data_IF_891081339546
#
_entry.id   IF_891081339546
#
_cell.length_a   1.000
_cell.length_b   1.000
_cell.length_c   1.000
_cell.angle_alpha   90.00
_cell.angle_beta   90.00
_cell.angle_gamma   90.00
#
_symmetry.space_group_name_H-M   'P 1'
#
loop_
_entity.id
_entity.type
_entity.pdbx_description
1 polymer ?
#
# COMPACT_ATOMS: atom_id res chain seq x y z
N UNK A 1 45.37 -7.79 4.60
CA UNK A 1 44.65 -7.90 3.56
C UNK A 1 43.46 -8.94 3.70
N UNK A 2 42.70 -8.89 4.00
CA UNK A 2 41.71 -10.15 3.42
C UNK A 2 40.32 -9.41 3.83
N UNK A 3 39.18 -9.58 2.46
CA UNK A 3 38.00 -9.30 2.31
C UNK A 3 37.51 -10.24 2.83
N UNK A 4 36.78 -10.68 3.82
CA UNK A 4 35.68 -11.85 3.85
C UNK A 4 34.90 -11.58 5.02
N UNK A 5 33.76 -11.08 5.92
CA UNK A 5 33.24 -11.32 6.42
C UNK A 5 32.35 -10.01 7.40
N UNK A 6 31.26 -9.45 6.21
CA UNK A 6 29.85 -9.08 6.97
C UNK A 6 28.62 -9.55 5.58
N UNK A 7 27.72 -10.27 6.41
CA UNK A 7 26.54 -10.41 6.19
C UNK A 7 25.93 -11.64 5.85
N UNK A 8 25.40 -12.27 7.28
CA UNK A 8 24.88 -12.56 7.17
C UNK A 8 23.53 -12.58 8.26
N UNK A 9 22.32 -11.96 7.62
CA UNK A 9 21.15 -11.91 8.67
C UNK A 9 19.85 -12.94 7.96
N UNK A 10 19.56 -13.67 8.90
CA UNK A 10 18.73 -15.39 7.89
C UNK A 10 17.31 -14.93 7.81
N UNK A 11 17.11 -15.74 6.95
CA UNK A 11 15.81 -16.28 6.19
C UNK A 11 14.91 -16.72 7.76
N UNK A 12 13.92 -16.45 8.18
CA UNK A 12 13.00 -17.53 8.43
C UNK A 12 11.54 -17.12 7.82
N UNK A 13 10.63 -17.74 6.82
CA UNK A 13 10.53 -19.23 7.53
C UNK A 13 9.13 -18.89 8.05
N UNK A 14 7.39 -19.37 7.34
CA UNK A 14 6.59 -19.42 7.48
C UNK A 14 5.95 -21.10 7.03
N UNK A 15 5.82 -21.62 7.79
CA UNK A 15 5.41 -23.12 7.67
C UNK A 15 3.11 -22.82 7.43
N UNK A 16 2.88 -23.46 6.86
CA UNK A 16 1.71 -23.81 6.72
C UNK A 16 0.86 -25.15 7.60
N UNK A 17 0.49 -24.34 8.15
CA UNK A 17 -1.02 -25.44 9.49
C UNK A 17 -1.99 -25.13 8.98
N UNK A 18 -3.04 -25.82 8.80
CA UNK A 18 -4.59 -25.67 8.30
C UNK A 18 -5.26 -26.16 9.93
N UNK A 19 -6.81 -25.42 10.24
CA UNK A 19 -7.79 -25.28 10.89
C UNK A 19 -8.26 -24.58 11.63
N UNK A 20 -9.12 -24.21 10.91
CA UNK A 20 -10.37 -23.49 11.47
C UNK A 20 -10.63 -22.63 12.56
N UNK A 21 -11.83 -21.91 11.68
CA UNK A 21 -12.34 -20.38 12.35
C UNK A 21 -12.06 -20.16 13.90
N UNK A 22 -11.29 -18.86 13.18
CA UNK A 22 -11.58 -17.64 14.66
C UNK A 22 -10.33 -16.78 14.40
N UNK A 23 -10.99 -15.82 13.54
CA UNK A 23 -9.63 -14.69 12.84
C UNK A 23 -9.42 -13.89 14.41
N UNK A 24 -8.41 -13.75 14.88
CA UNK A 24 -8.26 -12.54 15.97
C UNK A 24 -7.93 -11.70 14.63
N UNK A 25 -8.05 -10.17 15.59
CA UNK A 25 -8.00 -9.09 14.63
C UNK A 25 -6.30 -8.81 14.15
N UNK A 26 -6.45 -8.92 12.76
CA UNK A 26 -5.31 -8.87 12.14
C UNK A 26 -4.47 -7.40 12.65
N UNK A 27 -2.82 -7.34 13.44
CA UNK A 27 -2.61 -6.86 13.33
C UNK A 27 -1.80 -5.91 12.71
N UNK A 28 -1.87 -6.06 11.24
CA UNK A 28 -1.84 -5.15 9.83
C UNK A 28 -2.97 -4.28 9.08
N UNK A 29 -4.12 -4.30 9.99
CA UNK A 29 -4.93 -3.17 9.98
C UNK A 29 -5.11 -2.30 10.89
N UNK A 30 -4.40 -1.98 11.68
CA UNK A 30 -3.85 -1.60 13.14
C UNK A 30 -2.72 -0.32 12.26
N UNK A 31 -1.74 -1.23 11.74
CA UNK A 31 -0.47 -0.58 11.15
C UNK A 31 -0.87 0.13 9.84
N UNK A 32 -2.02 -0.10 8.95
CA UNK A 32 -2.91 0.78 8.12
C UNK A 32 -2.53 1.86 8.42
N UNK A 33 -3.46 2.36 9.71
CA UNK A 33 -4.11 3.71 10.23
C UNK A 33 -3.25 4.14 10.47
N UNK A 34 -2.21 3.51 11.17
CA UNK A 34 -1.22 4.34 11.70
C UNK A 34 -0.81 4.94 11.06
N UNK A 35 -0.38 4.36 9.48
CA UNK A 35 0.62 4.56 9.12
C UNK A 35 0.30 5.79 7.85
N UNK A 36 -1.16 5.94 7.83
CA UNK A 36 -1.81 6.82 7.05
C UNK A 36 -1.93 8.18 7.68
N UNK A 37 -2.45 8.07 9.21
CA UNK A 37 -2.08 8.79 10.36
C UNK A 37 -1.25 10.04 10.50
N UNK A 38 -0.05 9.40 10.00
CA UNK A 38 1.21 10.45 9.98
C UNK A 38 1.66 11.15 8.52
N UNK A 39 0.92 11.08 7.95
CA UNK A 39 1.17 12.10 6.53
C UNK A 39 0.08 12.89 6.37
N UNK A 40 0.86 14.35 7.25
CA UNK A 40 0.15 15.59 7.48
C UNK A 40 -0.46 16.24 6.40
N UNK A 41 -0.65 15.70 4.95
CA UNK A 41 -1.17 16.66 4.32
C UNK A 41 -2.92 16.85 4.56
N UNK A 42 -3.24 17.85 4.30
CA UNK A 42 -4.78 18.38 4.53
C UNK A 42 -5.65 17.36 3.62
N UNK A 43 -5.37 17.14 2.50
CA UNK A 43 -5.99 15.64 1.88
C UNK A 43 -6.66 14.24 2.70
N UNK A 44 -5.63 13.95 3.21
CA UNK A 44 -5.04 12.75 3.87
C UNK A 44 -5.86 12.20 5.07
N UNK A 45 -5.74 13.35 6.08
CA UNK A 45 -6.37 13.65 7.05
C UNK A 45 -8.14 13.44 6.94
N UNK A 46 -8.66 14.25 5.91
CA UNK A 46 -9.98 14.35 5.05
C UNK A 46 -10.12 12.85 5.37
N UNK A 47 -9.73 12.41 4.08
CA UNK A 47 -9.84 10.74 3.69
C UNK A 47 -9.90 10.05 4.39
N UNK A 48 -9.29 9.57 5.85
CA UNK A 48 -9.19 8.77 6.80
C UNK A 48 -10.19 8.77 7.37
N UNK A 49 -10.94 10.09 8.07
CA UNK A 49 -12.30 10.51 8.32
C UNK A 49 -13.13 10.14 7.91
N UNK A 50 -13.21 10.06 5.97
CA UNK A 50 -14.25 10.09 5.70
C UNK A 50 -14.02 8.18 5.53
N UNK A 51 -12.98 7.57 5.27
CA UNK A 51 -13.22 6.62 5.39
C UNK A 51 -12.89 5.38 6.73
N UNK A 52 -12.92 6.29 7.15
CA UNK A 52 -13.20 6.01 8.99
C UNK A 52 -13.00 3.65 9.24
N UNK A 53 -12.43 3.37 9.46
CA UNK A 53 -11.64 2.04 9.71
C UNK A 53 -12.81 0.88 9.41
N UNK A 54 -12.44 -0.24 8.95
CA UNK A 54 -13.53 -1.19 8.33
C UNK A 54 -14.06 -1.78 9.89
N UNK A 55 -13.79 -1.65 10.86
CA UNK A 55 -14.29 -2.51 12.46
C UNK A 55 -15.05 -1.56 12.53
N UNK A 56 -15.02 -0.02 12.20
CA UNK A 56 -16.27 0.85 12.79
C UNK A 56 -17.81 0.28 12.22
N UNK A 57 -17.55 -0.35 11.44
CA UNK A 57 -18.92 -1.13 10.43
C UNK A 57 -19.41 -1.96 11.68
N UNK A 58 -18.38 -2.95 11.96
CA UNK A 58 -18.42 -4.13 12.89
C UNK A 58 -19.12 -3.58 13.91
N UNK A 59 -19.07 -2.66 14.45
CA UNK A 59 -19.54 -2.13 15.73
C UNK A 59 -20.77 -1.39 15.44
N UNK A 60 -21.57 -1.37 14.30
CA UNK A 60 -22.71 -0.60 14.31
C UNK A 60 -24.27 -2.12 13.72
N UNK A 61 -25.24 -1.35 13.91
CA UNK A 61 -26.06 -2.29 13.47
C UNK A 61 -26.38 -2.16 12.44
N UNK A 62 -26.17 -3.92 11.53
CA UNK A 62 -25.97 -4.44 10.79
C UNK A 62 -26.69 -3.12 9.42
N UNK A 63 -27.94 -3.07 9.56
CA UNK A 63 -28.64 -1.53 8.39
C UNK A 63 -27.68 -0.88 8.00
N UNK A 64 -27.71 0.00 9.55
CA UNK A 64 -26.68 0.98 9.55
C UNK A 64 -25.39 0.73 8.78
N UNK A 65 -24.67 0.09 8.86
CA UNK A 65 -23.23 -0.55 8.16
C UNK A 65 -23.63 -0.60 6.74
N UNK A 66 -24.30 -1.30 6.66
CA UNK A 66 -24.71 -1.52 4.68
C UNK A 66 -25.00 -0.13 4.56
N UNK A 67 -25.78 0.65 4.60
CA UNK A 67 -26.13 2.12 4.05
C UNK A 67 -25.15 2.69 4.21
N UNK A 68 -24.23 3.04 5.19
CA UNK A 68 -22.82 3.58 5.35
C UNK A 68 -21.68 3.11 4.26
N UNK A 69 -21.55 1.61 3.81
CA UNK A 69 -20.98 1.40 3.17
C UNK A 69 -21.14 1.49 2.06
N UNK A 70 -22.49 1.75 1.34
CA UNK A 70 -22.68 1.92 0.24
C UNK A 70 -22.94 3.27 -0.13
N UNK A 71 -23.34 4.24 0.81
CA UNK A 71 -22.71 5.40 0.53
C UNK A 71 -21.09 5.72 0.21
N UNK A 72 -20.44 5.34 0.91
CA UNK A 72 -18.88 5.01 0.63
C UNK A 72 -18.53 4.82 -0.95
N UNK A 73 -19.17 3.40 -1.22
CA UNK A 73 -18.85 3.05 -2.88
C UNK A 73 -19.18 3.69 -3.74
N UNK A 74 -20.29 4.39 -3.24
CA UNK A 74 -20.80 5.38 -4.12
C UNK A 74 -19.62 6.91 -4.45
N UNK A 75 -19.29 7.59 -3.18
CA UNK A 75 -18.28 8.00 -2.87
C UNK A 75 -17.12 7.85 -3.53
N UNK A 76 -16.96 6.50 -3.96
CA UNK A 76 -15.25 5.87 -3.91
C UNK A 76 -15.09 5.86 -5.51
N UNK A 77 -16.40 5.43 -5.94
CA UNK A 77 -16.14 4.85 -7.20
C UNK A 77 -16.51 6.21 -7.94
N UNK A 78 -16.72 7.70 -7.87
CA UNK A 78 -16.73 8.70 -8.72
C UNK A 78 -15.43 9.55 -8.63
N UNK A 79 -14.34 8.88 -7.71
CA UNK A 79 -13.36 9.60 -7.06
C UNK A 79 -12.04 8.39 -7.99
N UNK A 80 -12.55 7.05 -8.15
CA UNK A 80 -11.33 6.35 -8.83
C UNK A 80 -11.24 5.95 -10.52
N UNK A 81 -12.61 6.70 -10.51
CA UNK A 81 -12.36 6.59 -11.85
C UNK A 81 -11.95 8.01 -12.58
N UNK A 82 -11.16 8.67 -11.92
CA UNK A 82 -10.11 9.74 -12.66
C UNK A 82 -8.44 9.11 -12.69
N UNK A 83 -8.01 8.99 -14.24
CA UNK A 83 -6.68 8.50 -14.53
C UNK A 83 -5.95 8.62 -13.58
N UNK A 84 -5.44 10.26 -12.99
CA UNK A 84 -4.71 10.01 -12.19
C UNK A 84 -4.86 9.94 -10.31
N UNK A 85 -6.19 9.00 -10.08
CA UNK A 85 -6.58 8.85 -8.93
C UNK A 85 -5.64 8.12 -8.02
N UNK A 86 -5.48 8.56 -6.74
CA UNK A 86 -4.60 7.30 -6.06
C UNK A 86 -5.05 6.20 -5.90
N UNK A 87 -4.39 5.16 -6.31
CA UNK A 87 -4.63 3.74 -6.12
C UNK A 87 -4.89 3.28 -4.84
N UNK A 88 -4.49 3.59 -3.89
CA UNK A 88 -4.81 3.60 -2.72
C UNK A 88 -6.71 3.97 -2.40
N UNK A 89 -7.31 4.58 -3.35
CA UNK A 89 -8.63 4.80 -3.44
C UNK A 89 -9.40 3.20 -3.85
N UNK A 90 -8.96 2.80 -4.84
CA UNK A 90 -9.29 1.76 -5.14
C UNK A 90 -9.31 0.46 -4.55
N UNK A 91 -7.90 0.47 -4.33
CA UNK A 91 -7.76 -1.01 -2.58
C UNK A 91 -8.98 -0.38 -1.67
N UNK A 92 -9.40 0.55 -1.19
CA UNK A 92 -10.82 0.54 -0.30
C UNK A 92 -11.83 0.50 -1.62
N UNK A 93 -11.94 1.05 -2.23
CA UNK A 93 -13.12 0.62 -3.01
C UNK A 93 -13.72 -0.81 -3.23
N UNK A 94 -12.36 -1.62 -3.38
CA UNK A 94 -12.31 -2.74 -3.70
C UNK A 94 -12.91 -3.83 -2.61
N UNK A 95 -12.15 -3.16 -1.24
CA UNK A 95 -12.75 -4.42 0.12
C UNK A 95 -14.63 -3.60 0.56
N UNK A 96 -14.83 -2.20 0.51
CA UNK A 96 -16.00 -2.37 0.59
C UNK A 96 -16.94 -3.02 -0.29
N UNK A 97 -16.89 -2.94 -1.42
CA UNK A 97 -17.75 -3.78 -2.71
C UNK A 97 -17.76 -5.23 -2.56
N UNK A 98 -16.83 -5.93 -1.77
CA UNK A 98 -16.67 -6.89 -1.22
C UNK A 98 -17.46 -7.03 0.08
N UNK A 99 -17.73 -6.57 0.37
CA UNK A 99 -18.37 -6.04 1.85
C UNK A 99 -19.86 -6.43 1.81
N UNK A 100 -20.36 -5.77 0.59
CA UNK A 100 -21.59 -5.67 0.29
C UNK A 100 -22.49 -6.78 -0.86
N UNK A 101 -21.10 -7.73 -1.09
CA UNK A 101 -21.18 -8.94 -2.01
C UNK A 101 -21.08 -8.53 -3.06
N UNK A 102 -20.32 -7.67 -3.57
CA UNK A 102 -20.30 -7.11 -5.21
C UNK A 102 -19.15 -7.75 -5.48
N UNK A 103 -18.85 -9.08 -5.91
CA UNK A 103 -17.75 -9.22 -5.58
C UNK A 103 -16.71 -9.29 -6.99
N UNK A 104 -17.83 -9.57 -8.11
CA UNK A 104 -16.87 -9.43 -9.49
C UNK A 104 -16.54 -7.99 -9.90
N UNK A 105 -17.56 -6.70 -9.23
CA UNK A 105 -16.64 -5.61 -9.48
C UNK A 105 -15.84 -4.66 -7.69
N UNK A 106 -15.58 -5.67 -7.06
CA UNK A 106 -14.72 -5.42 -6.31
C UNK A 106 -13.24 -6.31 -6.80
N UNK A 107 -12.87 -7.31 -7.39
CA UNK A 107 -12.50 -7.93 -8.31
C UNK A 107 -11.57 -7.15 -9.39
N UNK A 108 -12.51 -6.31 -9.63
CA UNK A 108 -12.10 -5.44 -11.12
C UNK A 108 -11.33 -4.08 -10.57
N UNK A 109 -12.11 -3.56 -9.69
CA UNK A 109 -11.14 -2.15 -9.13
C UNK A 109 -9.87 -3.21 -8.56
N UNK A 110 -9.75 -4.25 -7.57
CA UNK A 110 -8.58 -4.76 -6.85
C UNK A 110 -7.67 -5.00 -7.99
N UNK A 111 -7.78 -5.26 -9.00
CA UNK A 111 -6.99 -5.47 -10.37
C UNK A 111 -6.78 -3.97 -10.77
N UNK A 112 -6.97 -3.20 -11.41
CA UNK A 112 -7.11 -1.73 -11.36
C UNK A 112 -5.83 -1.08 -10.52
N UNK A 113 -6.41 -1.29 -9.17
CA UNK A 113 -5.64 -0.70 -8.38
C UNK A 113 -4.29 -1.16 -8.36
N UNK A 114 -4.16 -2.50 -8.02
CA UNK A 114 -2.98 -3.27 -8.27
C UNK A 114 -2.16 -3.27 -9.59
N UNK A 115 -2.24 -2.65 -10.60
CA UNK A 115 -1.60 -2.11 -11.74
C UNK A 115 -0.85 -0.79 -11.46
N UNK A 116 -2.15 0.13 -11.05
CA UNK A 116 -1.46 1.32 -10.99
C UNK A 116 -0.59 1.14 -10.20
N UNK A 117 -0.65 0.45 -8.59
CA UNK A 117 0.10 1.10 -7.50
C UNK A 117 1.44 0.23 -8.16
N UNK A 118 1.54 -0.98 -8.67
CA UNK A 118 2.59 -1.60 -9.54
C UNK A 118 3.58 -0.47 -10.30
N UNK A 119 3.06 -0.02 -11.05
CA UNK A 119 3.10 1.13 -11.97
C UNK A 119 3.85 2.14 -11.09
N UNK A 120 3.34 3.05 -9.99
CA UNK A 120 3.56 3.77 -9.44
C UNK A 120 5.11 3.32 -8.29
N UNK A 121 5.34 2.33 -7.82
CA UNK A 121 5.83 1.66 -7.36
C UNK A 121 7.24 1.55 -8.05
N UNK A 122 7.56 1.02 -9.42
CA UNK A 122 8.21 1.18 -10.36
C UNK A 122 9.28 2.24 -10.14
N UNK A 123 8.75 3.32 -10.41
CA UNK A 123 8.68 4.97 -10.66
C UNK A 123 9.89 5.54 -9.60
N UNK A 124 9.39 4.76 -8.05
CA UNK A 124 10.41 4.78 -6.91
C UNK A 124 11.85 4.68 -7.22
N UNK A 125 12.91 5.11 -7.13
CA UNK A 125 14.21 5.24 -7.18
C UNK A 125 14.91 4.48 -6.31
N UNK A 126 14.40 4.44 -4.86
CA UNK A 126 14.45 4.04 -3.33
C UNK A 126 13.47 2.63 -3.94
N UNK A 127 13.67 0.98 -4.15
CA UNK A 127 12.68 0.15 -4.08
C UNK A 127 12.81 -0.60 -2.42
N UNK A 128 13.22 -0.10 -1.79
CA UNK A 128 12.72 -0.69 -0.15
C UNK A 128 11.74 -0.07 0.35
N UNK A 129 10.89 1.00 -0.11
CA UNK A 129 9.76 1.81 0.46
C UNK A 129 8.90 1.33 -0.18
N UNK A 130 8.51 0.58 -1.52
CA UNK A 130 7.00 0.20 -1.94
C UNK A 130 6.22 -0.77 -1.31
N UNK A 131 7.46 -1.93 -0.84
CA UNK A 131 7.01 -2.98 0.07
C UNK A 131 6.15 -2.70 1.35
N UNK A 132 7.17 -1.69 1.73
CA UNK A 132 5.94 -1.76 3.19
C UNK A 132 5.07 -0.46 3.09
N UNK A 133 4.80 -0.22 1.90
CA UNK A 133 3.53 1.27 2.02
C UNK A 133 2.39 0.20 1.59
N UNK A 134 2.75 -1.15 0.31
CA UNK A 134 1.88 -1.59 0.06
C UNK A 134 1.13 -3.03 0.55
N UNK A 135 2.05 -3.71 1.47
CA UNK A 135 2.02 -4.73 2.68
C UNK A 135 0.32 -4.48 2.87
N UNK A 136 0.10 -3.55 3.59
CA UNK A 136 -0.52 -3.04 4.77
C UNK A 136 -2.18 -3.18 3.70
N UNK A 137 -2.31 -2.60 2.60
CA UNK A 137 -2.91 -2.20 1.67
C UNK A 137 -3.45 -3.51 0.84
N UNK A 138 -2.57 -4.85 0.45
CA UNK A 138 -2.19 -6.04 0.02
C UNK A 138 -3.09 -7.01 1.11
N UNK A 139 -2.60 -6.74 2.38
CA UNK A 139 -3.74 -7.28 3.81
C UNK A 139 -4.99 -7.31 3.63
N UNK A 140 -5.58 -6.11 3.41
CA UNK A 140 -6.82 -5.96 3.86
C UNK A 140 -7.47 -6.59 2.69
N UNK A 141 -6.95 -6.33 0.99
CA UNK A 141 -7.52 -7.17 0.95
C UNK A 141 -7.68 -8.33 0.04
N UNK A 142 -6.88 -9.38 1.40
CA UNK A 142 -6.76 -10.97 0.75
C UNK A 142 -8.12 -11.75 0.25
N UNK A 143 -9.24 -11.00 0.75
CA UNK A 143 -10.56 -11.95 0.70
C UNK A 143 -10.64 -11.95 -0.57
N UNK A 144 -10.50 -10.54 -1.32
CA UNK A 144 -10.86 -10.23 -2.58
C UNK A 144 -9.86 -11.02 -3.64
N UNK A 145 -8.50 -11.00 -2.97
CA UNK A 145 -7.78 -11.83 -4.06
C UNK A 145 -7.77 -13.56 -3.94
N UNK A 146 -8.34 -14.08 -2.75
CA UNK A 146 -9.13 -15.13 -2.77
C UNK A 146 -10.38 -15.39 -3.82
N UNK A 147 -10.94 -14.33 -3.66
CA UNK A 147 -12.71 -14.60 -4.41
C UNK A 147 -11.99 -14.61 -6.15
N UNK A 148 -10.68 -13.58 -6.40
CA UNK A 148 -10.44 -13.65 -8.19
C UNK A 148 -9.93 -14.82 -7.96
N UNK A 149 -9.09 -15.59 -7.33
CA UNK A 149 -8.32 -17.14 -7.93
C UNK A 149 -10.08 -18.04 -7.59
N UNK A 150 -10.65 -18.00 -7.51
CA UNK A 150 -11.88 -18.90 -7.41
C UNK A 150 -12.83 -18.51 -8.34
N UNK A 151 -12.49 -17.56 -9.10
CA UNK A 151 -13.75 -16.62 -9.75
C UNK A 151 -13.88 -17.81 -11.54
N UNK A 152 -14.90 -18.24 -11.83
CA UNK A 152 -14.42 -18.90 -13.41
C UNK A 152 -13.93 -18.09 -14.50
N UNK A 153 -13.77 -18.65 -15.55
CA UNK A 153 -12.38 -18.44 -16.57
C UNK A 153 -13.03 -17.19 -17.09
N UNK A 154 -14.34 -17.10 -17.71
CA UNK A 154 -15.36 -15.91 -17.88
C UNK A 154 -15.04 -14.74 -17.58
N UNK A 155 -15.32 -14.79 -16.17
CA UNK A 155 -14.84 -13.85 -15.25
C UNK A 155 -13.99 -13.02 -15.13
N UNK A 156 -13.06 -14.24 -14.89
CA UNK A 156 -10.67 -13.61 -15.00
C UNK A 156 -10.68 -12.98 -15.93
N UNK A 157 -11.06 -13.56 -17.41
CA UNK A 157 -11.40 -12.75 -18.50
C UNK A 157 -11.52 -11.03 -18.68
N UNK A 158 -12.99 -10.86 -17.60
CA UNK A 158 -13.41 -9.32 -17.73
C UNK A 158 -12.16 -8.72 -16.89
N UNK A 159 -11.62 -9.62 -15.91
CA UNK A 159 -10.75 -8.69 -15.08
C UNK A 159 -9.57 -8.70 -16.33
N UNK A 160 -9.07 -9.37 -17.00
CA UNK A 160 -7.94 -9.12 -17.87
C UNK A 160 -8.35 -7.59 -18.53
N UNK A 161 -9.30 -8.14 -18.83
CA UNK A 161 -9.66 -6.80 -20.10
C UNK A 161 -9.55 -5.44 -18.82
N UNK A 162 -10.05 -5.34 -17.84
CA UNK A 162 -10.00 -4.32 -17.09
C UNK A 162 -8.42 -3.65 -16.82
N UNK A 163 -7.68 -4.48 -16.93
CA UNK A 163 -6.13 -4.17 -16.22
C UNK A 163 -6.07 -3.41 -17.97
N UNK A 164 -6.18 -4.10 -18.94
CA UNK A 164 -5.60 -3.77 -20.18
C UNK A 164 -6.56 -2.44 -20.33
N UNK A 165 -7.58 -1.96 -20.18
CA UNK A 165 -8.19 -0.89 -20.15
C UNK A 165 -7.45 0.00 -19.97
N UNK A 166 -7.00 -0.09 -18.61
CA UNK A 166 -6.34 0.88 -17.47
C UNK A 166 -5.20 1.39 -18.06
N UNK A 167 -4.40 0.61 -18.93
CA UNK A 167 -2.91 0.37 -19.54
C UNK A 167 -3.19 2.50 -19.85
N UNK A 168 -4.01 3.31 -21.30
CA UNK A 168 -3.46 4.22 -21.51
C UNK A 168 -3.92 5.59 -20.43
N UNK A 169 -4.39 4.95 -19.29
CA UNK A 169 -4.53 6.19 -18.25
C UNK A 169 -3.11 5.93 -17.78
N UNK A 170 -2.32 5.17 -17.59
CA UNK A 170 -1.18 4.81 -16.72
C UNK A 170 0.24 5.98 -17.22
N UNK A 171 -0.62 6.09 -18.49
CA UNK A 171 0.65 7.22 -19.01
C UNK A 171 0.58 8.38 -18.57
N UNK A 172 -1.10 8.68 -17.99
CA UNK A 172 -1.11 9.78 -17.78
C UNK A 172 -0.89 10.39 -15.91
N UNK A 173 -0.36 8.78 -15.52
CA UNK A 173 -0.03 9.08 -14.27
C UNK A 173 0.68 9.88 -13.61
N UNK A 174 0.52 10.83 -12.58
CA UNK A 174 1.93 11.49 -11.77
C UNK A 174 2.44 10.33 -10.88
N UNK A 175 3.90 10.49 -10.32
CA UNK A 175 3.85 9.75 -9.47
C UNK A 175 3.58 9.80 -7.87
N UNK A 176 3.18 8.50 -7.16
CA UNK A 176 3.04 9.18 -5.69
C UNK A 176 3.97 9.36 -4.73
N UNK A 177 3.91 10.67 -4.36
CA UNK A 177 5.22 10.26 -3.02
C UNK A 177 4.99 9.51 -2.54
N UNK A 178 3.85 9.74 -2.08
CA UNK A 178 3.58 8.49 -0.79
C UNK A 178 3.87 6.98 -0.74
N UNK A 179 3.73 6.64 -2.21
CA UNK A 179 5.02 5.27 -2.68
C UNK A 179 6.07 5.23 -2.59
N UNK A 180 6.84 6.44 -2.56
CA UNK A 180 8.16 6.31 -2.64
C UNK A 180 8.91 6.88 -1.14
N UNK A 181 8.47 7.27 -0.43
CA UNK A 181 8.55 8.05 0.95
C UNK A 181 8.79 6.86 1.95
N UNK A 182 9.84 6.85 2.84
CA UNK A 182 10.35 6.00 3.55
C UNK A 182 11.16 4.85 3.53
N UNK A 183 11.81 4.57 2.71
CA UNK A 183 12.52 4.22 1.35
C UNK A 183 13.96 4.37 2.22
N UNK A 184 15.31 3.66 2.30
CA UNK A 184 16.52 3.40 3.10
C UNK A 184 16.98 4.56 2.65
N UNK A 185 17.20 4.87 1.29
CA UNK A 185 17.79 6.25 1.23
C UNK A 185 17.08 7.71 1.22
N UNK A 186 16.03 7.32 1.61
CA UNK A 186 15.59 8.59 2.12
C UNK A 186 15.53 8.91 3.41
N UNK A 187 15.75 7.66 4.51
CA UNK A 187 16.28 7.40 5.89
C UNK A 187 17.74 7.91 5.88
N UNK A 188 18.29 7.72 5.22
CA UNK A 188 19.85 8.03 5.08
C UNK A 188 20.14 9.68 4.73
N UNK A 189 19.86 10.13 4.42
CA UNK A 189 19.26 11.73 4.12
C UNK A 189 18.78 12.34 5.15
N UNK A 190 17.79 11.78 6.10
CA UNK A 190 17.15 12.26 7.51
C UNK A 190 18.23 12.00 8.23
N UNK A 191 18.69 10.71 8.71
CA UNK A 191 20.27 11.00 9.49
C UNK A 191 21.37 11.65 9.13
N UNK A 192 21.69 12.11 8.00
CA UNK A 192 22.60 13.13 7.75
C UNK A 192 22.11 14.39 8.19
N UNK A 193 20.70 14.96 7.85
CA UNK A 193 20.26 15.79 8.18
C UNK A 193 20.32 16.07 9.81
N UNK A 194 19.78 15.41 10.98
CA UNK A 194 20.14 14.96 12.05
C UNK A 194 20.66 14.12 12.46
N UNK A 195 22.11 14.77 12.51
CA UNK A 195 22.95 13.46 12.56
C UNK A 195 23.12 13.18 14.29
N UNK A 196 22.09 13.70 15.25
CA UNK A 196 22.24 13.15 16.63
C UNK A 196 21.12 12.49 16.85
N UNK A 197 20.47 11.67 15.65
CA UNK A 197 19.52 10.70 15.55
C UNK A 197 20.37 9.70 14.73
N UNK A 198 20.89 10.09 14.18
CA UNK A 198 22.54 9.22 13.36
C UNK A 198 23.03 8.56 14.38
N UNK A 199 23.34 9.17 15.18
CA UNK A 199 24.28 8.58 16.78
C UNK A 199 23.54 7.39 17.37
N UNK A 200 22.47 7.48 17.27
CA UNK A 200 21.76 6.50 18.17
C UNK A 200 22.08 5.40 17.60
N UNK A 201 22.13 4.06 19.01
CA UNK A 201 22.41 2.71 19.24
C UNK A 201 21.03 2.37 18.72
N UNK A 202 21.30 1.57 17.60
CA UNK A 202 19.81 1.10 17.03
C UNK A 202 19.15 -0.49 17.96
N UNK A 203 20.08 -0.74 19.17
CA UNK A 203 19.46 -1.36 19.82
C UNK A 203 18.60 -1.57 21.37
N UNK A 204 18.69 0.25 21.44
CA UNK A 204 18.01 0.84 22.55
C UNK A 204 17.11 1.46 22.56
N UNK A 205 16.16 2.05 23.39
CA UNK A 205 15.02 3.11 23.23
C UNK A 205 15.82 4.59 23.01
N UNK A 206 15.12 4.89 22.18
CA UNK A 206 15.21 6.37 22.15
C UNK A 206 14.85 7.34 22.75
N UNK A 207 16.16 7.95 23.42
CA UNK A 207 15.83 8.96 24.51
C UNK A 207 14.36 10.05 24.55
N UNK A 208 13.89 10.47 25.40
CA UNK A 208 12.80 10.78 25.42
C UNK A 208 13.34 12.31 25.02
N UNK A 209 14.41 12.79 24.97
CA UNK A 209 14.59 14.20 24.52
C UNK A 209 14.81 14.39 23.10
N UNK A 210 15.17 13.24 22.52
CA UNK A 210 14.98 13.19 20.63
C UNK A 210 13.86 13.61 20.04
N UNK A 211 12.46 12.35 20.84
CA UNK A 211 11.12 12.50 20.94
C UNK A 211 10.45 14.31 20.88
N UNK A 212 11.14 14.23 22.07
CA UNK A 212 10.77 16.10 22.13
C UNK A 212 11.03 16.81 21.53
N UNK A 213 12.52 16.91 21.06
CA UNK A 213 13.09 17.80 19.95
C UNK A 213 12.72 17.93 18.80
N UNK A 214 12.67 16.52 18.19
CA UNK A 214 11.72 16.14 16.81
C UNK A 214 10.65 15.51 16.35
N UNK A 215 9.45 15.28 17.69
CA UNK A 215 8.39 15.11 17.25
C UNK A 215 7.74 15.26 15.81
N UNK A 216 8.24 15.82 14.87
CA UNK A 216 8.18 15.53 13.32
C UNK A 216 8.49 14.90 12.37
N UNK A 217 9.95 14.44 13.01
CA UNK A 217 11.08 13.46 12.67
C UNK A 217 11.05 12.35 13.25
N UNK A 218 10.93 11.51 14.44
CA UNK A 218 10.82 10.73 14.38
C UNK A 218 9.96 10.70 15.50
N UNK A 219 8.95 9.38 15.27
CA UNK A 219 8.02 8.55 15.96
C UNK A 219 8.32 7.17 16.52
N UNK A 220 7.81 6.87 17.67
CA UNK A 220 7.80 5.46 17.57
C UNK A 220 6.15 4.64 17.39
N UNK A 221 5.98 3.74 16.84
CA UNK A 221 4.93 3.32 16.82
C UNK A 221 4.68 1.65 17.17
N UNK A 222 3.83 0.88 18.22
CA UNK A 222 4.12 -0.24 17.91
C UNK A 222 5.51 -1.10 18.11
N UNK A 223 6.21 -0.81 19.13
CA UNK A 223 7.66 -0.79 19.12
C UNK A 223 8.20 -0.64 18.09
N UNK A 224 8.50 0.11 16.54
CA UNK A 224 9.00 0.49 15.45
C UNK A 224 9.43 2.03 15.92
N UNK A 225 11.13 2.60 15.36
CA UNK A 225 11.17 3.78 15.04
C UNK A 225 10.65 3.99 13.84
N UNK A 226 10.32 4.92 13.66
CA UNK A 226 9.74 5.39 12.00
C UNK A 226 9.84 6.76 12.27
N UNK A 227 11.30 6.87 11.11
CA UNK A 227 11.82 8.31 10.55
C UNK A 227 11.47 8.99 9.37
N UNK A 228 10.41 10.36 9.36
CA UNK A 228 9.45 10.83 8.64
C UNK A 228 10.39 12.24 8.56
N UNK A 229 10.97 12.82 7.70
CA UNK A 229 10.97 14.35 7.46
C UNK A 229 10.46 14.46 5.89
N UNK A 230 9.49 15.35 5.76
CA UNK A 230 8.30 15.59 4.68
C UNK A 230 8.95 16.71 4.09
N UNK A 231 10.05 17.36 4.45
CA UNK A 231 10.48 18.76 3.88
C UNK A 231 12.01 18.09 2.82
N UNK A 232 12.33 16.16 3.04
CA UNK A 232 13.18 15.40 2.38
C UNK A 232 12.27 14.61 1.19
N UNK A 233 12.41 15.06 0.26
CA UNK A 233 11.67 14.78 -1.01
C UNK A 233 12.09 13.30 -1.50
N UNK A 234 11.40 12.23 -1.82
CA UNK A 234 11.96 10.60 -2.50
C UNK A 234 12.43 11.20 -3.92
N UNK A 235 13.38 10.07 -3.78
CA UNK A 235 13.96 10.57 -5.49
C UNK A 235 13.06 9.53 -6.58
N UNK A 236 13.00 9.86 -7.72
CA UNK A 236 11.67 9.52 -8.51
C UNK A 236 12.84 8.98 -10.12
N UNK A 237 12.64 8.25 -11.07
CA UNK A 237 12.80 7.73 -12.14
C UNK A 237 12.75 9.11 -12.89
N UNK A 238 13.17 9.56 -13.60
CA UNK A 238 13.07 10.42 -15.07
C UNK A 238 11.55 10.16 -15.38
N UNK A 239 11.02 11.33 -16.20
CA UNK A 239 9.42 10.99 -16.33
C UNK A 239 10.21 10.36 -18.01
N UNK A 240 11.41 10.79 -18.70
CA UNK A 240 12.06 9.85 -19.73
C UNK A 240 12.19 8.54 -19.62
N UNK A 241 12.65 8.38 -18.83
CA UNK A 241 12.99 6.74 -18.37
C UNK A 241 11.66 5.89 -17.98
N UNK A 242 10.73 6.83 -17.56
CA UNK A 242 9.47 6.20 -17.29
C UNK A 242 8.28 5.97 -17.91
N UNK A 243 8.51 6.89 -19.19
CA UNK A 243 7.77 7.13 -20.19
C UNK A 243 7.98 5.51 -21.13
N UNK A 244 9.25 5.69 -21.31
CA UNK A 244 10.27 4.69 -22.01
C UNK A 244 10.45 3.08 -21.48
N UNK A 245 10.10 2.50 -19.89
CA UNK A 245 10.00 1.84 -19.42
C UNK A 245 8.69 1.34 -19.02
N UNK A 246 7.55 2.14 -19.21
CA UNK A 246 6.14 1.85 -18.71
C UNK A 246 5.65 0.47 -19.33
N UNK A 247 5.75 0.68 -20.83
CA UNK A 247 5.42 -0.96 -21.55
C UNK A 247 5.72 -2.23 -20.69
N UNK A 248 7.24 -2.01 -20.47
CA UNK A 248 8.22 -3.55 -20.05
C UNK A 248 7.37 -3.48 -18.69
N UNK A 249 7.12 -2.26 -17.64
CA UNK A 249 6.91 -2.61 -16.48
C UNK A 249 5.16 -3.10 -16.31
N UNK A 250 3.88 -2.86 -17.46
CA UNK A 250 2.78 -3.35 -17.42
C UNK A 250 3.10 -4.51 -18.03
N UNK A 251 4.19 -5.22 -18.74
CA UNK A 251 4.23 -6.70 -19.51
C UNK A 251 4.44 -7.24 -17.71
N UNK A 252 5.78 -7.13 -17.48
CA UNK A 252 6.13 -7.67 -16.22
C UNK A 252 5.25 -7.99 -14.83
N UNK A 253 4.03 -6.85 -15.30
CA UNK A 253 3.23 -6.69 -14.00
C UNK A 253 2.03 -7.82 -14.17
N UNK A 254 1.84 -7.93 -15.46
CA UNK A 254 0.74 -9.12 -16.38
C UNK A 254 1.27 -10.40 -16.22
N UNK A 255 2.28 -10.57 -16.45
CA UNK A 255 2.92 -11.76 -16.74
C UNK A 255 3.05 -12.45 -14.88
N UNK A 256 3.36 -11.39 -13.96
CA UNK A 256 3.24 -12.09 -12.45
C UNK A 256 1.95 -11.95 -12.00
N UNK A 257 1.03 -10.74 -12.46
CA UNK A 257 -0.25 -11.11 -11.47
C UNK A 257 -1.06 -12.21 -12.13
N UNK A 258 -1.13 -12.07 -13.69
CA UNK A 258 -2.43 -13.13 -14.22
C UNK A 258 -1.99 -14.77 -14.33
N UNK A 259 -0.40 -14.93 -14.14
CA UNK A 259 0.17 -16.23 -13.22
C UNK A 259 -0.29 -16.49 -11.69
N UNK A 260 0.02 -15.36 -10.81
CA UNK A 260 -0.48 -15.60 -9.32
C UNK A 260 -1.85 -15.91 -9.54
N UNK A 261 -2.65 -15.31 -10.24
CA UNK A 261 -4.12 -15.27 -9.55
C UNK A 261 -4.88 -16.23 -10.84
N UNK A 262 -4.14 -17.09 -11.52
CA UNK A 262 -4.50 -17.64 -12.52
C UNK A 262 -5.47 -17.20 -13.66
N UNK A 263 -5.15 -16.15 -14.03
CA UNK A 263 -6.01 -15.07 -14.66
C UNK A 263 -5.24 -15.37 -16.22
N UNK A 264 -4.82 -16.37 -16.80
CA UNK A 264 -3.95 -16.59 -17.86
C UNK A 264 -5.06 -17.43 -18.96
#
# INVERSE_FOLDING_TARGET
MNYSKMLAVAVFGIAFSGGVFGQAPDQSETQYLDQLEQDKTEYNRSLITELGGFKKFDSMPMLTALLKVKERVVWLSERTAKPDSDFRLGYALAVYQSKIGDTQDAAITLATADVRAFVDSQRCEDKSSPPARLTPWRNAAQGVYQVIRALPQEQKAKIRAAVEQEEPKLALRTPSPWMCNGGAKQVIKVLQKYPEIGALDGGKPIPQAILDKYPNVVSVKEGRVELTDYSIQPDFMSEESWKKDLPIMIQAFKKSYFATLGLN
#
